data_IF_131702807250
#
_entry.id   IF_131702807250
#
_cell.length_a   1.000
_cell.length_b   1.000
_cell.length_c   1.000
_cell.angle_alpha   90.00
_cell.angle_beta   90.00
_cell.angle_gamma   90.00
#
_symmetry.space_group_name_H-M   'P 1'
#
loop_
_entity.id
_entity.type
_entity.pdbx_description
1 polymer ?
#
# COMPACT_ATOMS: atom_id res chain seq x y z
N UNK A 1 -6.51 8.20 14.30
CA UNK A 1 -6.06 8.72 12.75
C UNK A 1 -4.75 9.80 12.95
N UNK A 2 -4.15 9.93 13.51
CA UNK A 2 -3.25 11.25 14.28
C UNK A 2 -1.79 10.78 14.44
N UNK A 3 -1.71 9.77 14.92
CA UNK A 3 -0.32 8.66 15.37
C UNK A 3 0.88 8.94 13.88
N UNK A 4 0.97 9.11 12.83
CA UNK A 4 1.64 9.40 11.34
C UNK A 4 1.99 10.65 11.79
N UNK A 5 1.06 11.46 11.46
CA UNK A 5 1.19 12.88 11.67
C UNK A 5 1.79 13.69 12.77
N UNK A 6 1.78 13.38 14.03
CA UNK A 6 2.40 13.67 15.23
C UNK A 6 3.59 12.85 14.91
N UNK A 7 3.92 11.91 14.48
CA UNK A 7 5.79 11.19 14.61
C UNK A 7 6.35 12.40 13.38
N UNK A 8 5.55 12.67 12.38
CA UNK A 8 6.24 13.25 10.98
C UNK A 8 6.28 14.78 11.01
N UNK A 9 5.47 15.46 12.49
CA UNK A 9 5.96 16.77 12.99
C UNK A 9 6.59 16.84 13.49
N UNK A 10 7.11 15.96 15.00
CA UNK A 10 8.39 15.91 15.51
C UNK A 10 9.26 16.37 14.78
N UNK A 11 9.69 14.95 13.74
CA UNK A 11 10.91 14.88 12.70
C UNK A 11 11.16 15.94 12.04
N UNK A 12 10.18 16.82 11.78
CA UNK A 12 9.90 18.03 10.30
C UNK A 12 11.26 18.97 10.10
N UNK A 13 12.00 18.51 11.21
CA UNK A 13 13.52 19.54 11.37
C UNK A 13 14.66 18.28 10.60
N UNK A 14 14.42 17.25 10.51
CA UNK A 14 15.54 15.96 10.46
C UNK A 14 15.25 16.27 8.78
N UNK A 15 16.27 16.04 7.89
CA UNK A 15 16.39 15.37 6.82
C UNK A 15 15.75 14.03 6.62
N UNK A 16 14.80 13.71 6.30
CA UNK A 16 14.28 11.84 6.43
C UNK A 16 13.32 11.62 4.92
N UNK A 17 13.61 12.57 4.37
CA UNK A 17 13.01 11.88 2.80
C UNK A 17 12.94 10.30 2.79
N UNK A 18 14.42 10.19 2.78
CA UNK A 18 14.50 8.88 1.70
C UNK A 18 13.97 7.43 3.44
N UNK A 19 14.24 8.38 4.57
CA UNK A 19 13.53 7.12 5.44
C UNK A 19 11.52 6.94 5.33
N UNK A 20 11.48 8.16 5.21
CA UNK A 20 9.90 8.12 4.95
C UNK A 20 9.59 7.49 3.67
N UNK A 21 10.05 7.34 2.85
CA UNK A 21 10.14 6.28 1.30
C UNK A 21 10.03 5.53 1.34
N UNK A 22 11.46 5.02 2.24
CA UNK A 22 10.64 3.46 2.46
C UNK A 22 10.15 2.74 3.52
N UNK A 23 9.56 3.87 4.29
CA UNK A 23 8.67 3.47 5.36
C UNK A 23 7.13 3.66 4.86
N UNK A 24 6.94 4.38 3.52
CA UNK A 24 5.55 4.52 3.13
C UNK A 24 5.32 3.41 2.14
N UNK A 25 6.76 2.80 1.40
CA UNK A 25 6.77 1.81 0.70
C UNK A 25 6.31 0.33 1.85
N UNK A 26 7.14 0.30 2.73
CA UNK A 26 6.91 -0.74 3.66
C UNK A 26 5.66 -0.95 4.49
N UNK A 27 4.92 0.59 4.80
CA UNK A 27 3.06 0.31 5.27
C UNK A 27 2.52 0.02 3.61
N UNK A 28 2.75 0.11 2.68
CA UNK A 28 2.17 -0.13 1.50
C UNK A 28 1.67 -1.90 1.40
N UNK A 29 3.02 -2.37 1.58
CA UNK A 29 3.57 -4.15 1.59
C UNK A 29 2.61 -3.94 2.49
N UNK A 30 2.72 -4.21 3.77
CA UNK A 30 1.79 -4.64 5.09
C UNK A 30 -0.05 -4.27 4.37
N UNK A 31 -0.49 -3.22 4.15
CA UNK A 31 -1.37 -2.80 3.47
C UNK A 31 -2.33 -4.02 2.51
N UNK A 32 -1.43 -4.55 1.45
CA UNK A 32 -1.79 -5.57 0.85
C UNK A 32 -1.56 -6.70 1.16
N UNK A 33 -0.77 -6.99 2.21
CA UNK A 33 -0.39 -8.23 2.86
C UNK A 33 -1.78 -8.81 3.78
N UNK A 34 -2.53 -7.52 3.86
CA UNK A 34 -3.51 -7.60 5.18
C UNK A 34 -4.79 -8.01 4.21
N UNK A 35 -5.07 -6.93 2.89
CA UNK A 35 -6.11 -7.18 2.04
C UNK A 35 -5.93 -8.70 1.52
N UNK A 36 -4.98 -9.33 1.18
CA UNK A 36 -4.47 -10.56 0.66
C UNK A 36 -5.32 -11.65 2.20
N UNK A 37 -4.75 -11.44 2.73
CA UNK A 37 -4.83 -12.43 4.29
C UNK A 37 -6.85 -12.50 4.16
N UNK A 38 -7.48 -11.26 3.84
CA UNK A 38 -8.82 -10.83 3.87
C UNK A 38 -9.53 -11.96 2.62
N UNK A 39 -8.79 -11.41 1.76
CA UNK A 39 -9.09 -12.59 0.61
C UNK A 39 -8.62 -13.89 0.70
N UNK A 40 -9.03 -14.76 1.50
CA UNK A 40 -8.77 -16.04 1.76
C UNK A 40 -8.76 -17.23 1.04
N UNK A 41 -10.36 -16.90 0.27
CA UNK A 41 -11.28 -17.75 -0.17
C UNK A 41 -10.93 -17.10 -1.83
N UNK A 42 -10.65 -18.21 -2.70
CA UNK A 42 -10.11 -18.02 -4.43
C UNK A 42 -11.23 -17.29 -4.82
N UNK A 43 -12.78 -17.34 -4.52
CA UNK A 43 -13.68 -17.00 -5.39
C UNK A 43 -13.69 -15.27 -4.89
N UNK A 44 -13.30 -15.06 -3.58
CA UNK A 44 -12.98 -13.36 -2.96
C UNK A 44 -12.04 -13.19 -3.97
N UNK A 45 -10.58 -13.95 -3.97
CA UNK A 45 -9.65 -12.64 -4.90
C UNK A 45 -10.04 -12.94 -5.89
N UNK A 46 -11.04 -13.68 -7.15
CA UNK A 46 -11.36 -13.33 -7.97
C UNK A 46 -11.99 -12.53 -8.19
N UNK A 47 -13.54 -11.50 -7.38
CA UNK A 47 -14.32 -10.68 -6.91
C UNK A 47 -13.96 -9.61 -6.95
N UNK A 48 -12.45 -9.72 -5.93
CA UNK A 48 -12.04 -8.32 -5.80
C UNK A 48 -11.16 -7.81 -6.56
N UNK A 49 -10.22 -8.98 -7.47
CA UNK A 49 -9.51 -8.17 -8.32
C UNK A 49 -10.71 -8.04 -9.40
N UNK A 50 -11.25 -8.33 -10.21
CA UNK A 50 -12.30 -7.89 -11.34
C UNK A 50 -12.48 -6.46 -10.72
N UNK A 51 -12.66 -6.44 -9.66
CA UNK A 51 -13.38 -5.21 -9.49
C UNK A 51 -12.49 -4.30 -9.23
N UNK A 52 -11.27 -4.34 -8.89
CA UNK A 52 -10.30 -3.69 -9.61
C UNK A 52 -9.62 -3.40 -11.20
N UNK A 53 -10.84 -4.15 -11.84
CA UNK A 53 -10.56 -4.11 -13.67
C UNK A 53 -9.22 -4.39 -14.06
N UNK A 54 -8.94 -5.40 -13.27
CA UNK A 54 -7.40 -5.91 -14.00
C UNK A 54 -7.94 -7.20 -14.98
N UNK A 55 -7.26 -6.86 -15.86
CA UNK A 55 -7.66 -8.24 -17.19
C UNK A 55 -7.93 -9.64 -16.82
N UNK A 56 -8.55 -10.27 -17.40
CA UNK A 56 -9.25 -11.91 -16.60
C UNK A 56 -8.07 -12.74 -16.67
N UNK A 57 -7.29 -12.71 -17.32
CA UNK A 57 -5.88 -13.49 -17.40
C UNK A 57 -5.08 -12.99 -16.65
N UNK A 58 -4.84 -12.11 -16.05
CA UNK A 58 -3.86 -11.91 -14.63
C UNK A 58 -4.33 -12.24 -13.57
N UNK A 59 -6.24 -11.65 -13.58
CA UNK A 59 -6.79 -12.32 -12.68
C UNK A 59 -6.65 -13.51 -12.05
N UNK A 60 -6.78 -14.42 -13.19
CA UNK A 60 -6.86 -15.99 -13.50
C UNK A 60 -5.41 -16.07 -12.23
N UNK A 61 -3.80 -15.68 -12.91
CA UNK A 61 -2.69 -16.02 -12.60
C UNK A 61 -2.90 -15.44 -10.70
N UNK A 62 -3.10 -14.32 -11.05
CA UNK A 62 -3.28 -13.99 -9.69
C UNK A 62 -3.71 -14.33 -7.92
N UNK A 63 -4.98 -15.01 -8.50
CA UNK A 63 -5.73 -15.40 -7.57
C UNK A 63 -5.59 -16.69 -7.39
N UNK A 64 -5.03 -17.58 -8.36
CA UNK A 64 -4.95 -19.00 -7.94
C UNK A 64 -3.46 -19.18 -7.44
N UNK A 65 -2.55 -18.08 -7.03
CA UNK A 65 -1.28 -18.07 -6.52
C UNK A 65 -0.74 -19.07 -5.43
N UNK A 66 -0.14 -19.95 -5.63
CA UNK A 66 0.49 -20.53 -4.07
C UNK A 66 1.67 -19.95 -3.51
N UNK A 67 1.40 -18.85 -3.69
CA UNK A 67 2.75 -17.51 -3.15
C UNK A 67 2.09 -17.63 -1.72
N UNK A 68 3.56 -17.83 -0.57
CA UNK A 68 3.28 -16.78 0.73
C UNK A 68 2.56 -15.46 0.59
N UNK A 69 1.89 -14.97 1.65
CA UNK A 69 1.19 -14.09 2.30
C UNK A 69 2.17 -12.83 1.42
N UNK A 70 3.27 -12.36 1.82
CA UNK A 70 4.35 -11.48 1.95
C UNK A 70 4.78 -11.28 0.09
N UNK A 71 4.92 -12.63 -0.34
CA UNK A 71 5.36 -12.87 -1.92
C UNK A 71 3.84 -12.34 -2.70
N UNK A 72 2.89 -12.91 -2.26
CA UNK A 72 1.91 -12.37 -3.23
C UNK A 72 1.39 -10.66 -2.53
N UNK A 73 2.11 -9.90 -1.44
CA UNK A 73 1.81 -8.87 -1.48
C UNK A 73 2.40 -7.92 -2.33
N UNK A 74 3.75 -8.38 -2.38
CA UNK A 74 4.55 -7.86 -3.69
C UNK A 74 3.90 -7.96 -4.88
N UNK A 75 2.99 -8.72 -5.94
CA UNK A 75 2.45 -9.20 -6.80
C UNK A 75 1.24 -8.06 -6.68
N UNK A 76 1.07 -8.17 -5.66
CA UNK A 76 -0.36 -6.75 -5.94
C UNK A 76 0.03 -5.55 -5.78
N UNK A 77 1.06 -5.36 -5.86
CA UNK A 77 1.50 -3.88 -5.87
C UNK A 77 1.18 -3.29 -7.23
N UNK A 78 0.81 -3.86 -8.49
CA UNK A 78 0.48 -3.81 -9.87
C UNK A 78 -1.26 -4.07 -10.07
N UNK A 79 -1.40 -4.38 -8.77
CA UNK A 79 -3.18 -4.65 -8.88
C UNK A 79 -3.86 -3.17 -7.71
N UNK A 80 -3.08 -3.29 -6.29
CA UNK A 80 -3.10 -2.01 -5.33
C UNK A 80 -2.64 -1.22 -5.87
N UNK A 81 -2.39 -0.23 -6.82
CA UNK A 81 -1.67 0.55 -6.72
C UNK A 81 -1.33 1.82 -5.95
N UNK A 82 -0.32 2.58 -5.40
CA UNK A 82 -0.13 3.49 -4.48
C UNK A 82 -1.13 4.15 -4.85
N UNK A 83 -1.95 4.75 -5.99
CA UNK A 83 -2.87 6.12 -5.93
C UNK A 83 -4.52 5.39 -5.97
N UNK A 84 -4.50 3.95 -5.93
CA UNK A 84 -6.18 2.99 -5.29
C UNK A 84 -5.98 3.51 -3.64
N UNK A 85 -4.99 2.99 -3.27
CA UNK A 85 -4.21 2.67 -1.60
C UNK A 85 -5.07 4.53 -1.03
N UNK A 86 -3.89 5.31 -2.06
CA UNK A 86 -3.98 6.58 -1.09
C UNK A 86 -5.64 6.90 -1.68
N UNK A 87 -5.91 7.64 -2.50
CA UNK A 87 -7.33 7.96 -3.17
C UNK A 87 -8.65 7.78 -3.10
N UNK A 88 -8.44 6.17 -3.30
CA UNK A 88 -10.06 4.76 -2.98
C UNK A 88 -10.05 4.26 -1.51
N UNK A 89 -8.50 4.23 -0.95
CA UNK A 89 -9.04 3.79 0.32
C UNK A 89 -8.55 4.53 1.45
N UNK A 90 -8.12 5.91 0.96
CA UNK A 90 -8.26 7.06 2.40
C UNK A 90 -6.94 6.96 3.80
N UNK A 91 -5.71 5.89 3.23
CA UNK A 91 -4.25 5.75 4.01
C UNK A 91 -3.54 7.21 3.67
N UNK A 92 -3.18 7.76 4.90
CA UNK A 92 -2.38 8.89 4.85
C UNK A 92 -1.58 8.67 4.16
N UNK A 93 -0.58 9.20 2.77
CA UNK A 93 0.67 9.53 2.16
C UNK A 93 1.37 10.24 3.30
N UNK A 94 2.37 9.07 3.75
CA UNK A 94 3.96 9.95 5.01
C UNK A 94 4.28 10.80 4.19
N UNK A 95 5.01 10.34 3.19
CA UNK A 95 6.10 11.17 2.30
C UNK A 95 5.60 12.49 1.67
N UNK A 96 4.35 12.45 1.28
CA UNK A 96 3.68 13.96 0.74
C UNK A 96 3.53 14.64 2.43
N UNK A 97 3.20 14.12 3.31
CA UNK A 97 2.36 14.63 4.44
C UNK A 97 3.60 15.25 4.72
N UNK A 98 5.29 14.40 4.94
CA UNK A 98 6.53 15.04 5.11
C UNK A 98 6.81 16.20 4.69
N UNK A 99 6.82 16.52 3.48
CA UNK A 99 7.17 17.00 1.96
C UNK A 99 5.97 18.22 2.33
N UNK A 100 5.06 18.03 2.56
CA UNK A 100 4.01 19.88 3.04
C UNK A 100 4.83 20.35 4.66
N UNK A 101 5.32 19.53 5.11
CA UNK A 101 5.83 20.16 6.42
C UNK A 101 7.13 20.71 6.70
N UNK A 102 8.09 19.80 6.07
CA UNK A 102 9.49 19.95 6.21
C UNK A 102 9.93 21.67 5.97
N UNK A 103 10.50 22.23 7.17
CA UNK A 103 11.23 23.42 6.89
C UNK A 103 12.69 22.98 6.28
N UNK A 104 12.84 23.75 4.96
CA UNK A 104 13.81 24.34 4.09
C UNK A 104 14.72 25.15 4.46
N UNK A 105 15.97 24.23 5.04
CA UNK A 105 16.77 25.52 5.56
C UNK A 105 18.19 25.11 4.51
#
# INVERSE_FOLDING_TARGET
>A
RSYAKGWINYYRYADMKSLMEQTDEWLRHIIRAVYWKQWKKVRTRYKMLRALHLPEWKVHEMANCRKGVWRAAAMLNSALTKKIIVDRLGYPDMTAHYLKVRVNY
#
